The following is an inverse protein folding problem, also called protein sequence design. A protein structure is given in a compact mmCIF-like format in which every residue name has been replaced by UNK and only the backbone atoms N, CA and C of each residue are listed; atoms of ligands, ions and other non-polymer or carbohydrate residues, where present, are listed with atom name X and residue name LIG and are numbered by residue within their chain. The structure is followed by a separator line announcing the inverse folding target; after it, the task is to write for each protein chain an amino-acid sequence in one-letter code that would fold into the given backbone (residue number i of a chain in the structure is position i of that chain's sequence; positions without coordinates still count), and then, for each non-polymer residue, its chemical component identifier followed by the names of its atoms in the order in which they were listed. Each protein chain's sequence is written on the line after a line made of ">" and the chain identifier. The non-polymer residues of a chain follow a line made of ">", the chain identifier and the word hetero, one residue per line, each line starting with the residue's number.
data_IF_464398235167
#
_entry.id   IF_464398235167
#
_cell.length_a   1.000
_cell.length_b   1.000
_cell.length_c   1.000
_cell.angle_alpha   90.00
_cell.angle_beta   90.00
_cell.angle_gamma   90.00
#
_symmetry.space_group_name_H-M   'P 1'
#
loop_
_entity.id
_entity.type
_entity.pdbx_description
1 polymer ?
#
# COMPACT_ATOMS: atom_id res chain seq x y z
N UNK A 1 11.91 8.72 6.15
CA UNK A 1 12.98 8.19 5.11
C UNK A 1 14.10 8.69 5.17
N UNK A 2 14.94 7.83 5.70
CA UNK A 2 16.82 8.62 5.31
C UNK A 2 17.18 7.79 4.29
N UNK A 3 18.54 8.79 3.59
CA UNK A 3 19.34 8.44 2.33
C UNK A 3 20.86 8.11 2.96
N UNK A 4 20.85 7.21 3.07
CA UNK A 4 22.84 7.36 3.56
C UNK A 4 23.35 6.40 2.82
N UNK A 5 24.53 6.54 2.62
CA UNK A 5 25.43 5.94 1.50
C UNK A 5 25.01 5.25 0.37
N UNK A 6 24.21 5.95 -0.43
CA UNK A 6 23.05 5.29 -1.23
C UNK A 6 22.18 3.98 -0.98
N UNK A 7 21.50 4.09 0.39
CA UNK A 7 20.72 2.89 0.71
C UNK A 7 19.95 4.25 1.43
N UNK A 8 18.28 3.67 1.40
CA UNK A 8 17.18 4.10 1.53
C UNK A 8 16.72 3.07 2.62
N UNK A 9 16.58 3.91 3.97
CA UNK A 9 15.90 3.29 5.53
C UNK A 9 14.54 4.11 5.27
N UNK A 10 13.75 3.42 5.80
CA UNK A 10 12.19 3.74 6.37
C UNK A 10 11.63 3.16 7.89
N UNK A 11 11.78 4.33 8.40
CA UNK A 11 11.09 4.29 9.88
C UNK A 11 9.30 4.19 9.63
N UNK A 12 8.72 3.25 10.20
CA UNK A 12 7.27 3.41 10.20
C UNK A 12 7.10 2.78 12.16
N UNK A 13 7.94 2.58 12.97
CA UNK A 13 8.13 2.56 14.34
C UNK A 13 6.87 3.40 15.04
N UNK A 14 6.44 4.68 14.61
CA UNK A 14 5.21 5.48 14.96
C UNK A 14 4.36 5.08 14.32
N UNK A 15 3.83 4.44 13.46
CA UNK A 15 2.52 3.96 12.95
C UNK A 15 1.77 3.51 14.28
N UNK A 16 0.58 3.54 14.04
CA UNK A 16 -0.52 3.73 15.06
C UNK A 16 -0.51 2.34 15.72
N UNK A 17 -1.24 2.44 17.18
CA UNK A 17 -1.25 0.78 17.41
C UNK A 17 -2.73 -0.29 16.28
N UNK A 18 -1.82 -1.76 16.88
CA UNK A 18 -2.87 -2.48 15.94
C UNK A 18 -4.43 -2.29 16.78
N UNK A 19 -5.50 -1.60 15.49
CA UNK A 19 -6.86 -1.51 15.54
C UNK A 19 -7.65 -2.67 16.00
N UNK A 20 -8.64 -2.81 16.71
CA UNK A 20 -9.76 -3.88 17.17
C UNK A 20 -10.54 -4.57 16.37
N UNK A 21 -10.64 -3.27 15.28
CA UNK A 21 -10.91 -4.10 13.72
C UNK A 21 -10.13 -4.74 12.90
N UNK A 22 -10.75 -4.98 11.50
CA UNK A 22 -9.99 -6.02 10.78
C UNK A 22 -9.06 -5.25 9.60
N UNK A 23 -9.02 -3.70 9.48
CA UNK A 23 -7.65 -3.17 9.29
C UNK A 23 -6.35 -3.17 9.49
N UNK A 24 -6.00 -4.21 10.27
CA UNK A 24 -4.60 -4.66 10.36
C UNK A 24 -3.61 -4.90 9.50
N UNK A 25 -2.82 -4.75 9.35
CA UNK A 25 -1.93 -5.37 7.67
C UNK A 25 -0.31 -5.68 8.52
N UNK A 26 -0.45 -6.94 8.52
CA UNK A 26 1.33 -7.73 8.44
C UNK A 26 1.98 -7.66 7.26
N UNK A 27 3.04 -6.41 7.38
CA UNK A 27 3.57 -5.68 6.19
C UNK A 27 5.04 -6.76 6.16
N UNK A 28 5.36 -7.49 5.05
CA UNK A 28 6.41 -7.70 4.66
C UNK A 28 6.99 -6.34 4.40
N UNK A 29 8.61 -6.02 4.63
CA UNK A 29 9.20 -5.73 4.23
C UNK A 29 9.84 -4.90 2.82
N UNK A 30 9.72 -6.74 1.65
CA UNK A 30 9.93 -6.67 0.72
C UNK A 30 8.18 -5.96 -0.08
N UNK A 31 7.53 -5.79 0.55
CA UNK A 31 6.00 -5.21 0.04
C UNK A 31 6.72 -3.59 -0.07
N UNK A 32 7.17 -3.23 1.07
CA UNK A 32 7.14 -1.77 1.20
C UNK A 32 8.60 -1.08 0.09
N UNK A 33 9.61 -2.07 0.17
CA UNK A 33 10.63 -1.60 -0.90
C UNK A 33 10.05 -1.87 -2.07
N UNK A 34 9.34 -2.94 -2.99
CA UNK A 34 8.40 -2.75 -4.14
C UNK A 34 7.28 -1.47 -4.54
N UNK A 35 6.78 -1.05 -3.15
CA UNK A 35 6.43 0.12 -3.08
C UNK A 35 6.54 1.37 -3.82
N UNK A 36 7.97 1.27 -2.95
CA UNK A 36 9.18 2.87 -2.79
C UNK A 36 9.48 2.52 -4.65
N UNK A 37 9.93 1.38 -4.47
CA UNK A 37 10.70 1.07 -6.05
C UNK A 37 9.28 2.05 -7.58
N UNK A 38 8.31 1.01 -7.32
CA UNK A 38 7.55 1.19 -8.22
C UNK A 38 7.17 2.45 -8.38
N UNK A 39 7.48 3.67 -7.27
CA UNK A 39 7.00 4.88 -7.61
C UNK A 39 8.31 5.74 -7.88
N UNK A 40 10.03 4.95 -7.63
CA UNK A 40 11.00 5.79 -8.16
C UNK A 40 10.93 5.29 -9.88
N UNK A 41 10.44 4.14 -10.29
CA UNK A 41 10.44 3.84 -11.85
C UNK A 41 9.81 4.94 -12.44
N UNK A 42 8.30 5.26 -11.70
CA UNK A 42 7.24 6.17 -12.19
C UNK A 42 6.70 5.76 -13.22
N UNK A 43 6.45 6.39 -14.12
CA UNK A 43 6.14 5.69 -16.03
C UNK A 43 7.11 5.20 -17.04
N UNK A 44 8.30 4.90 -16.49
CA UNK A 44 9.46 4.42 -17.06
C UNK A 44 9.29 3.39 -17.41
N UNK A 45 9.21 2.56 -18.76
CA UNK A 45 8.67 1.41 -19.66
C UNK A 45 10.31 0.68 -19.33
N UNK A 46 11.49 1.61 -18.90
CA UNK A 46 12.70 0.77 -19.44
C UNK A 46 12.88 0.04 -18.36
N UNK A 47 12.36 0.50 -17.06
CA UNK A 47 12.16 -0.40 -15.70
C UNK A 47 11.58 -1.65 -16.13
N UNK A 48 11.98 -2.49 -15.69
CA UNK A 48 11.49 -4.19 -15.41
C UNK A 48 10.79 -4.19 -14.12
N UNK A 49 9.76 -4.69 -13.65
CA UNK A 49 9.32 -5.34 -11.93
C UNK A 49 10.15 -6.55 -12.09
N UNK A 50 10.96 -6.82 -11.16
CA UNK A 50 11.62 -7.98 -10.50
C UNK A 50 12.52 -7.33 -9.44
N UNK A 51 12.84 -8.47 -8.70
CA UNK A 51 13.83 -8.53 -7.78
C UNK A 51 14.71 -7.42 -7.65
N UNK A 52 15.40 -7.24 -8.60
CA UNK A 52 16.64 -6.34 -9.04
C UNK A 52 15.69 -4.72 -8.82
N UNK A 53 15.19 -4.80 -9.18
CA UNK A 53 14.13 -3.02 -8.25
C UNK A 53 13.94 -3.34 -7.03
N UNK A 54 13.83 -4.47 -6.40
CA UNK A 54 13.25 -4.32 -5.00
C UNK A 54 14.67 -3.99 -4.41
N UNK A 55 15.50 -5.02 -4.88
CA UNK A 55 17.35 -4.91 -3.87
C UNK A 55 17.75 -3.53 -4.48
N UNK A 56 17.22 -2.41 -5.37
CA UNK A 56 17.88 -1.62 -5.05
C UNK A 56 17.67 -0.64 -3.88
N UNK A 57 16.32 -0.92 -3.01
CA UNK A 57 16.22 -0.55 -1.83
C UNK A 57 16.73 -1.60 -0.72
N UNK A 58 17.96 -1.29 -0.65
CA UNK A 58 18.56 -1.87 0.69
C UNK A 58 18.46 -1.55 1.75
N UNK A 59 18.06 -0.81 2.01
CA UNK A 59 18.35 0.25 3.52
C UNK A 59 17.41 -0.93 4.79
N UNK A 60 17.00 -0.55 5.73
CA UNK A 60 16.21 -0.91 6.84
C UNK A 60 14.74 -0.78 7.14
N UNK A 61 14.12 -1.71 7.69
CA UNK A 61 12.73 -1.53 7.36
C UNK A 61 12.53 -1.60 8.55
N UNK A 62 11.90 -0.31 9.11
CA UNK A 62 11.90 -0.42 10.96
C UNK A 62 10.66 -0.78 11.28
N UNK A 63 9.48 -1.83 11.85
CA UNK A 63 8.49 -2.02 12.58
C UNK A 63 8.39 -2.10 14.17
N UNK A 64 7.65 -1.22 14.36
CA UNK A 64 6.90 -2.06 16.02
C UNK A 64 5.74 -3.08 15.98
N UNK A 65 6.25 -3.95 17.01
CA UNK A 65 5.35 -5.22 16.92
C UNK A 65 4.41 -4.88 18.32
N UNK A 66 2.95 -5.00 17.81
CA UNK A 66 1.70 -4.23 18.05
C UNK A 66 1.28 -3.42 17.56
N UNK A 67 1.69 -2.52 16.16
CA UNK A 67 1.63 -1.56 15.43
C UNK A 67 0.50 -2.01 14.34
N UNK A 68 -0.72 -0.83 14.16
CA UNK A 68 -0.85 -1.72 12.79
C UNK A 68 -0.25 -1.95 11.68
N UNK A 69 0.72 -1.69 11.53
CA UNK A 69 1.79 -2.62 10.47
C UNK A 69 2.56 -3.68 10.97
N UNK A 70 2.03 -4.05 12.17
CA UNK A 70 2.97 -4.93 12.63
C UNK A 70 2.24 -5.65 13.69
N UNK A 71 1.01 -6.16 13.61
CA UNK A 71 0.24 -6.39 14.56
C UNK A 71 0.53 -7.79 14.96
N UNK A 72 0.33 -8.31 16.47
CA UNK A 72 0.24 -9.25 17.14
C UNK A 72 -1.00 -10.07 17.16
N UNK A 73 -0.67 -11.35 16.87
CA UNK A 73 -1.67 -12.51 17.03
C UNK A 73 -2.19 -12.72 18.66
N UNK A 74 -3.91 -12.95 18.29
CA UNK A 74 -4.61 -12.74 17.41
C UNK A 74 -4.74 -11.17 16.71
N UNK A 75 -4.79 -10.62 15.59
CA UNK A 75 -5.14 -9.77 14.91
C UNK A 75 -6.39 -9.75 13.60
N UNK A 76 -7.67 -9.11 13.56
CA UNK A 76 -8.57 -9.35 12.38
C UNK A 76 -7.15 -8.63 11.10
N UNK A 77 -7.08 -9.02 10.22
CA UNK A 77 -6.94 -8.56 8.69
C UNK A 77 -7.76 -8.75 7.35
N UNK A 78 -9.09 -8.59 7.58
CA UNK A 78 -9.94 -8.95 6.90
C UNK A 78 -10.11 -7.82 5.57
N UNK A 79 -9.93 -6.71 5.98
CA UNK A 79 -10.13 -5.27 5.64
C UNK A 79 -8.62 -5.01 5.46
N UNK A 80 -7.47 -5.68 5.33
CA UNK A 80 -6.03 -5.37 5.56
C UNK A 80 -5.42 -4.25 4.09
N UNK A 81 -6.20 -4.82 3.38
CA UNK A 81 -5.98 -3.68 1.97
C UNK A 81 -6.10 -2.33 2.12
N UNK A 82 -6.93 -1.56 2.79
CA UNK A 82 -7.18 -0.36 3.27
C UNK A 82 -5.99 0.49 4.04
N UNK A 83 -5.00 -0.16 4.98
CA UNK A 83 -4.41 -0.28 5.51
C UNK A 83 -3.01 -0.22 4.63
N UNK A 84 -2.80 -1.16 3.62
CA UNK A 84 -1.53 -1.20 2.26
C UNK A 84 -1.64 0.17 1.70
N UNK A 85 -3.32 0.40 1.12
CA UNK A 85 -3.34 1.39 0.07
C UNK A 85 -2.88 3.02 0.75
N UNK A 86 -2.95 2.75 2.27
CA UNK A 86 -2.70 4.33 3.13
C UNK A 86 -0.89 4.14 2.96
N UNK A 87 -0.32 2.57 3.00
CA UNK A 87 1.18 2.63 3.32
C UNK A 87 1.43 3.40 1.97
N UNK A 88 0.95 2.44 0.61
CA UNK A 88 1.33 3.12 -0.86
C UNK A 88 0.98 4.39 -1.03
N UNK A 89 -0.15 5.12 -0.36
CA UNK A 89 -0.28 6.52 -0.67
C UNK A 89 0.87 7.24 0.15
N UNK A 90 1.17 7.01 1.24
CA UNK A 90 2.31 7.51 2.07
C UNK A 90 4.03 7.44 1.09
N UNK A 91 3.88 6.12 0.73
CA UNK A 91 5.53 6.14 -0.14
C UNK A 91 5.10 7.09 -1.31
N UNK A 92 4.21 7.63 -2.42
CA UNK A 92 3.99 8.23 -2.59
C UNK A 92 4.60 9.84 -2.50
N UNK A 93 3.93 10.15 -1.23
CA UNK A 93 3.74 11.13 -0.75
C UNK A 93 5.86 11.13 -0.29
N UNK A 94 6.23 10.48 -0.01
CA UNK A 94 7.49 10.76 0.06
C UNK A 94 8.23 10.90 -0.80
N UNK A 95 8.29 10.33 -2.20
CA UNK A 95 8.61 10.38 -3.31
C UNK A 95 8.68 11.95 -4.23
N UNK A 96 7.41 12.46 -3.73
CA UNK A 96 6.69 13.41 -4.47
C UNK A 96 7.62 15.00 -3.26
N UNK A 97 7.80 14.10 -2.16
CA UNK A 97 9.12 15.32 -1.29
C UNK A 97 10.43 15.81 -1.79
N UNK A 98 10.82 14.27 -2.42
CA UNK A 98 12.55 14.26 -2.83
C UNK A 98 12.43 14.30 -4.29
N UNK A 99 11.68 13.91 -5.33
CA UNK A 99 11.48 14.58 -6.85
C UNK A 99 10.13 15.32 -6.85
N UNK A 100 10.26 16.57 -6.39
CA UNK A 100 8.75 17.09 -7.07
C UNK A 100 8.40 17.40 -8.43
N UNK A 101 7.29 16.17 -9.12
CA UNK A 101 6.73 16.62 -9.87
C UNK A 101 6.89 15.47 -10.48
N UNK A 102 7.91 14.56 -10.14
CA UNK A 102 8.36 13.49 -10.86
C UNK A 102 7.18 11.74 -10.69
N UNK A 103 6.49 11.98 -9.26
CA UNK A 103 5.60 11.29 -9.02
C UNK A 103 4.32 11.90 -9.01
N UNK A 104 2.93 10.76 -8.90
CA UNK A 104 1.43 11.00 -9.07
C UNK A 104 1.08 11.29 -7.08
N UNK A 105 0.39 11.61 -7.57
CA UNK A 105 -0.35 12.05 -6.01
C UNK A 105 -1.29 11.40 -5.35
N UNK A 106 -1.34 10.80 -4.28
CA UNK A 106 -2.50 9.87 -3.52
C UNK A 106 -3.63 9.75 -4.36
N UNK A 107 -4.01 8.42 -4.95
CA UNK A 107 -5.36 8.15 -5.33
C UNK A 107 -5.86 7.58 -4.01
N UNK A 108 -7.71 7.79 -4.60
CA UNK A 108 -8.49 7.26 -3.54
C UNK A 108 -8.89 5.61 -3.54
N UNK A 109 -8.77 5.31 -1.97
CA UNK A 109 -8.86 4.52 -1.69
C UNK A 109 -10.11 3.49 -2.42
N UNK A 110 -9.90 2.26 -2.94
CA UNK A 110 -10.75 1.24 -3.14
C UNK A 110 -11.80 1.74 -2.84
N UNK A 111 -13.24 1.66 -3.85
CA UNK A 111 -14.81 0.97 -3.23
C UNK A 111 -14.77 -0.78 -3.50
N UNK A 112 -15.53 -1.04 -2.45
CA UNK A 112 -16.00 -2.58 -2.68
C UNK A 112 -17.11 -2.28 -2.12
N UNK A 113 -18.41 -3.00 -2.96
CA UNK A 113 -19.89 -3.11 -2.25
C UNK A 113 -19.58 -5.17 -2.49
N UNK A 114 -19.93 -5.70 -0.64
CA UNK A 114 -19.83 -6.91 -0.76
C UNK A 114 -21.49 -7.20 -1.01
N UNK A 115 -21.52 -8.11 -1.43
CA UNK A 115 -23.33 -8.12 -1.30
C UNK A 115 -23.52 -9.89 -1.34
N UNK A 116 -23.98 -10.66 -0.17
CA UNK A 116 -24.54 -11.67 -0.15
C UNK A 116 -25.97 -12.00 0.28
N UNK A 117 -26.26 -12.76 -0.25
CA UNK A 117 -27.72 -13.57 0.23
C UNK A 117 -27.76 -14.83 -0.62
N UNK A 118 -29.36 -15.54 -0.70
CA UNK A 118 -29.91 -16.60 -1.63
C UNK A 118 -30.39 -15.78 -2.75
N UNK A 119 -30.19 -16.31 -3.68
CA UNK A 119 -30.58 -16.15 -5.24
C UNK A 119 -31.99 -16.33 -5.05
N UNK A 120 -33.27 -15.66 -5.64
CA UNK A 120 -34.69 -16.55 -5.02
C UNK A 120 -34.85 -16.95 -6.38
N UNK A 121 -34.55 -16.94 -7.51
CA UNK A 121 -34.53 -18.17 -8.85
C UNK A 121 -33.90 -19.32 -8.55
N UNK A 122 -32.74 -19.16 -8.13
CA UNK A 122 -31.51 -20.36 -8.21
C UNK A 122 -31.49 -21.44 -6.31
N UNK A 123 -32.30 -20.76 -5.71
CA UNK A 123 -32.39 -20.74 -4.80
C UNK A 123 -30.91 -21.29 -3.88
N UNK A 124 -29.81 -20.74 -4.33
CA UNK A 124 -28.45 -21.33 -4.05
C UNK A 124 -27.89 -19.67 -3.57
N UNK A 125 -26.58 -19.72 -2.37
CA UNK A 125 -26.25 -18.75 -2.11
C UNK A 125 -25.42 -18.05 -2.89
N UNK A 126 -25.56 -16.75 -2.79
CA UNK A 126 -24.88 -15.97 -3.68
C UNK A 126 -23.65 -14.92 -3.06
N UNK A 127 -22.55 -15.02 -3.22
CA UNK A 127 -21.72 -13.53 -3.03
C UNK A 127 -21.13 -12.92 -4.17
N UNK A 128 -21.28 -11.87 -4.64
CA UNK A 128 -20.69 -10.78 -5.02
C UNK A 128 -19.78 -9.52 -4.40
N UNK A 129 -18.42 -9.58 -4.91
CA UNK A 129 -17.88 -8.86 -4.43
C UNK A 129 -16.95 -7.71 -5.88
N UNK A 130 -18.00 -6.70 -5.54
CA UNK A 130 -18.00 -5.66 -6.85
C UNK A 130 -16.80 -4.33 -6.64
N UNK A 131 -16.12 -4.06 -7.26
CA UNK A 131 -14.93 -3.04 -7.33
C UNK A 131 -16.07 -1.75 -7.86
N UNK A 132 -16.05 -0.42 -7.37
CA UNK A 132 -16.00 0.77 -7.96
C UNK A 132 -15.45 1.46 -8.73
N UNK A 133 -15.59 1.83 -9.75
CA UNK A 133 -14.44 3.00 -10.47
C UNK A 133 -14.03 3.88 -9.37
N UNK A 134 -12.95 4.32 -9.12
CA UNK A 134 -12.11 5.62 -8.43
C UNK A 134 -10.93 6.19 -9.10
N UNK A 135 -11.11 7.90 -8.60
CA UNK A 135 -10.06 8.39 -9.59
C UNK A 135 -8.79 7.96 -8.95
N UNK A 136 -7.82 8.95 -10.11
CA UNK A 136 -6.47 8.53 -10.01
C UNK A 136 -6.03 9.88 -9.32
N UNK A 137 -4.65 9.84 -8.77
CA UNK A 137 -3.83 11.27 -8.07
C UNK A 137 -3.51 11.75 -9.22
N UNK A 138 -3.55 12.32 -9.43
CA UNK A 138 -3.15 14.06 -10.21
C UNK A 138 -1.51 13.60 -10.58
N UNK A 139 -1.63 14.32 -11.59
CA UNK A 139 0.02 14.68 -11.80
C UNK A 139 0.62 15.65 -11.94
N UNK A 140 1.89 15.97 -11.97
CA UNK A 140 2.26 17.44 -11.71
C UNK A 140 1.84 18.67 -12.79
N UNK A 141 1.67 17.67 -14.18
CA UNK A 141 1.34 18.09 -15.60
C UNK A 141 -0.39 18.26 -15.97
N UNK A 142 -0.65 17.48 -14.73
CA UNK A 142 -2.09 16.77 -15.71
C UNK A 142 -3.19 16.59 -14.33
N UNK A 143 -4.36 16.32 -14.65
CA UNK A 143 -5.31 15.65 -13.77
C UNK A 143 -5.16 14.01 -13.29
#
# INVERSE_FOLDING_TARGET
>A
MVKHDGKVSLDATRSDDQASGPINYVTNPNDLRMMLSTQFAGDDLAFVMNEGMVRAIDGTISLRPGSILAPRYPAALGMRAFTSRKVLAATQGIVNQISPGTARASSATFVTYLIRGIDPVTHRFVLVYEGLGVGFGARSFAD
#
